data_IF_684164042494
#
_entry.id   IF_684164042494
#
_cell.length_a   1.000
_cell.length_b   1.000
_cell.length_c   1.000
_cell.angle_alpha   90.00
_cell.angle_beta   90.00
_cell.angle_gamma   90.00
#
_symmetry.space_group_name_H-M   'P 1'
#
loop_
_entity.id
_entity.type
_entity.pdbx_description
1 polymer ?
#
# COMPACT_ATOMS: atom_id res chain seq x y z
N UNK A 1 -17.30 21.69 -17.74
CA UNK A 1 -17.14 21.28 -19.47
C UNK A 1 -16.36 20.22 -19.55
N UNK A 2 -16.78 19.84 -21.09
CA UNK A 2 -16.28 17.98 -21.24
C UNK A 2 -14.47 17.78 -20.78
N UNK A 3 -13.97 18.45 -20.92
CA UNK A 3 -12.22 18.33 -20.58
C UNK A 3 -12.06 17.88 -19.32
N UNK A 4 -12.48 17.99 -18.04
CA UNK A 4 -12.41 18.45 -16.96
C UNK A 4 -13.44 17.22 -16.52
N UNK A 5 -14.46 16.97 -17.30
CA UNK A 5 -15.40 16.12 -17.01
C UNK A 5 -14.73 14.64 -17.29
N UNK A 6 -13.75 14.67 -18.40
CA UNK A 6 -13.56 13.41 -19.32
C UNK A 6 -11.79 13.13 -18.29
N UNK A 7 -11.21 14.07 -17.56
CA UNK A 7 -9.99 13.57 -16.45
C UNK A 7 -10.67 13.02 -15.35
N UNK A 8 -11.83 13.26 -15.17
CA UNK A 8 -12.77 12.81 -14.01
C UNK A 8 -12.81 11.43 -13.91
N UNK A 9 -13.83 10.96 -15.62
CA UNK A 9 -13.92 9.93 -15.92
C UNK A 9 -12.49 9.21 -15.84
N UNK A 10 -12.20 9.28 -16.25
CA UNK A 10 -10.70 8.69 -16.13
C UNK A 10 -9.98 8.20 -14.94
N UNK A 11 -10.14 9.18 -14.25
CA UNK A 11 -9.65 8.56 -12.92
C UNK A 11 -10.21 7.88 -11.92
N UNK A 12 -11.86 7.61 -12.22
CA UNK A 12 -12.46 7.06 -11.11
C UNK A 12 -12.68 5.59 -12.49
N UNK A 13 -12.19 5.70 -13.61
CA UNK A 13 -12.50 4.32 -14.51
C UNK A 13 -11.05 3.77 -14.29
N UNK A 14 -10.02 4.70 -14.20
CA UNK A 14 -8.15 3.81 -14.18
C UNK A 14 -8.20 2.58 -13.46
N UNK A 15 -7.41 1.52 -13.67
CA UNK A 15 -7.47 0.39 -13.18
C UNK A 15 -6.73 0.76 -11.86
N UNK A 16 -7.11 0.13 -10.77
CA UNK A 16 -7.31 0.54 -9.24
C UNK A 16 -5.17 -0.36 -9.36
N UNK A 17 -4.26 0.67 -8.66
CA UNK A 17 -2.86 -0.07 -8.71
C UNK A 17 -2.44 0.64 -7.18
N UNK A 18 -1.51 0.13 -6.92
CA UNK A 18 -1.03 0.44 -5.54
C UNK A 18 -0.74 1.81 -4.95
N UNK A 19 -0.44 2.77 -5.93
CA UNK A 19 -0.48 4.46 -5.65
C UNK A 19 -1.96 4.69 -5.47
N UNK A 20 -2.61 3.99 -6.21
CA UNK A 20 -4.04 5.03 -6.33
C UNK A 20 -4.81 4.13 -4.59
N UNK A 21 -4.34 3.24 -4.58
CA UNK A 21 -4.80 2.47 -3.57
C UNK A 21 -4.65 3.26 -2.06
N UNK A 22 -3.18 3.37 -2.10
CA UNK A 22 -2.92 3.85 -0.66
C UNK A 22 -3.26 5.20 -0.10
N UNK A 23 -2.90 6.29 -1.73
CA UNK A 23 -3.65 7.73 -1.39
C UNK A 23 -5.31 6.98 -0.82
N UNK A 24 -6.04 6.05 -1.56
CA UNK A 24 -7.88 6.30 -1.37
C UNK A 24 -7.64 5.65 0.23
N UNK A 25 -6.28 5.28 0.70
CA UNK A 25 -6.39 4.78 2.22
C UNK A 25 -5.96 6.10 2.89
N UNK A 26 -6.01 7.09 2.80
CA UNK A 26 -5.45 8.39 3.41
C UNK A 26 -3.51 8.73 2.92
N UNK A 27 -2.94 7.64 2.69
CA UNK A 27 -1.39 7.78 2.29
C UNK A 27 -1.44 8.94 1.39
N UNK A 28 -0.13 9.79 1.36
CA UNK A 28 0.16 10.60 0.32
C UNK A 28 1.61 10.22 0.43
N UNK A 29 2.54 10.53 -1.11
CA UNK A 29 3.71 11.07 -1.19
C UNK A 29 5.13 11.55 -0.39
N UNK A 30 3.83 12.11 0.59
CA UNK A 30 4.69 13.36 1.59
C UNK A 30 5.51 11.73 2.48
N UNK A 31 4.60 10.68 2.81
CA UNK A 31 5.29 9.81 3.90
C UNK A 31 6.82 8.97 2.84
N UNK A 32 7.53 8.79 3.18
CA UNK A 32 8.58 7.84 2.61
C UNK A 32 8.22 6.67 2.41
N UNK A 33 7.54 6.06 3.95
CA UNK A 33 6.87 4.95 3.65
C UNK A 33 5.88 4.47 2.04
N UNK A 34 5.53 5.48 1.60
CA UNK A 34 4.66 5.14 0.70
C UNK A 34 5.29 4.67 -0.77
N UNK A 35 6.71 5.40 -0.83
CA UNK A 35 6.95 4.80 -2.07
C UNK A 35 7.55 3.41 -1.81
N UNK A 36 8.05 3.08 -0.30
CA UNK A 36 8.47 1.57 -0.35
C UNK A 36 7.63 0.90 -0.32
N UNK A 37 6.63 1.39 -0.19
CA UNK A 37 4.73 0.45 -0.13
C UNK A 37 4.89 0.71 -1.65
N UNK A 38 5.03 0.78 -2.27
CA UNK A 38 4.12 1.09 -3.78
C UNK A 38 5.08 0.21 -4.43
N UNK A 39 6.51 0.12 -3.93
CA UNK A 39 7.47 -0.92 -4.62
C UNK A 39 7.24 -2.10 -4.21
N UNK A 40 7.36 -2.07 -3.09
CA UNK A 40 7.09 -4.00 -2.50
C UNK A 40 5.37 -4.12 -2.82
N UNK A 41 4.59 -3.54 -3.20
CA UNK A 41 3.29 -3.98 -3.77
C UNK A 41 3.58 -4.70 -5.18
N UNK A 42 4.17 -3.41 -5.85
CA UNK A 42 4.51 -4.03 -7.33
C UNK A 42 5.62 -4.98 -7.45
N UNK A 43 6.96 -5.73 -6.66
CA UNK A 43 7.18 -6.58 -6.59
C UNK A 43 6.42 -7.30 -6.41
N UNK A 44 5.81 -8.09 -5.27
CA UNK A 44 5.32 -8.78 -5.38
C UNK A 44 4.11 -9.60 -6.50
N UNK A 45 2.96 -8.00 -6.57
CA UNK A 45 2.62 -8.58 -8.05
C UNK A 45 3.17 -9.06 -8.97
N UNK A 46 4.54 -9.00 -9.74
CA UNK A 46 4.91 -9.74 -10.25
C UNK A 46 5.84 -10.76 -10.13
N UNK A 47 5.60 -11.26 -8.48
CA UNK A 47 6.19 -13.16 -8.35
C UNK A 47 4.81 -13.58 -7.31
N UNK A 48 3.68 -13.09 -8.27
CA UNK A 48 2.29 -13.88 -7.51
C UNK A 48 2.62 -15.90 -6.59
N UNK A 49 3.32 -16.59 -6.94
CA UNK A 49 3.62 -17.00 -6.09
C UNK A 49 4.68 -17.23 -5.06
N UNK A 50 5.07 -16.24 -4.74
CA UNK A 50 6.00 -15.95 -3.66
C UNK A 50 5.42 -14.39 -2.38
N UNK A 51 3.92 -14.44 -2.90
CA UNK A 51 2.87 -13.68 -2.34
C UNK A 51 3.05 -13.65 -0.66
N UNK A 52 2.75 -15.32 -0.52
CA UNK A 52 2.97 -15.13 0.99
C UNK A 52 4.22 -15.63 1.82
N UNK A 53 5.09 -14.80 0.95
CA UNK A 53 6.47 -14.44 2.03
C UNK A 53 6.59 -12.92 1.76
N UNK A 54 6.04 -12.55 2.52
CA UNK A 54 6.63 -10.72 2.61
C UNK A 54 7.50 -10.87 3.89
N UNK A 55 8.40 -11.05 3.65
CA UNK A 55 9.56 -11.80 4.49
C UNK A 55 10.93 -10.14 4.54
N UNK A 56 11.88 -10.93 5.87
CA UNK A 56 13.00 -9.70 5.75
C UNK A 56 13.65 -9.34 3.97
N UNK A 57 13.60 -10.91 3.18
CA UNK A 57 14.04 -10.51 2.11
C UNK A 57 13.82 -9.11 1.09
N UNK A 58 12.57 -9.65 1.38
CA UNK A 58 11.63 -8.05 0.09
C UNK A 58 11.94 -6.82 1.34
N UNK A 59 12.23 -6.92 2.38
CA UNK A 59 12.59 -4.97 3.12
C UNK A 59 13.93 -5.02 2.51
N UNK A 60 14.91 -5.84 2.77
CA UNK A 60 16.42 -5.77 2.15
C UNK A 60 16.38 -5.18 0.71
N UNK A 61 15.22 -6.26 -0.08
CA UNK A 61 15.47 -5.75 -1.48
C UNK A 61 14.97 -4.06 -1.30
N UNK A 62 13.76 -3.99 -0.89
CA UNK A 62 13.42 -2.65 -0.91
C UNK A 62 14.48 -1.63 -0.28
N UNK A 63 14.70 -1.79 0.51
CA UNK A 63 16.20 -0.77 1.31
C UNK A 63 17.63 -0.60 0.31
N UNK A 64 17.72 -1.63 -0.45
CA UNK A 64 18.78 -1.94 -1.07
C UNK A 64 18.47 -0.93 -2.95
N UNK A 65 16.89 -1.03 -3.21
CA UNK A 65 16.74 -0.09 -4.43
C UNK A 65 16.62 1.51 -4.31
N UNK A 66 16.15 1.66 -2.67
CA UNK A 66 16.28 3.34 -2.32
C UNK A 66 17.70 3.67 -1.89
N UNK A 67 18.50 2.90 -1.42
CA UNK A 67 19.95 3.47 -1.35
C UNK A 67 19.50 3.84 0.64
N UNK A 68 18.82 2.57 1.61
CA UNK A 68 18.68 3.05 2.76
C UNK A 68 18.73 1.54 3.35
N UNK A 69 18.35 1.48 4.94
CA UNK A 69 18.03 0.26 5.31
C UNK A 69 17.13 -0.40 6.06
N UNK A 70 16.87 -1.81 5.94
CA UNK A 70 15.61 -2.31 6.63
C UNK A 70 15.10 -1.98 7.24
N UNK A 71 15.72 -1.25 8.47
CA UNK A 71 15.02 -1.00 9.62
C UNK A 71 14.49 0.47 9.05
N UNK A 72 15.06 1.21 8.51
CA UNK A 72 14.23 2.47 7.73
C UNK A 72 13.02 2.04 7.37
N UNK A 73 13.11 1.32 5.96
CA UNK A 73 12.09 0.92 5.55
C UNK A 73 11.12 0.40 6.71
N UNK A 74 11.30 -0.23 7.24
CA UNK A 74 10.31 -1.17 8.26
C UNK A 74 9.66 -0.12 9.02
N UNK A 75 10.26 1.21 9.53
CA UNK A 75 9.89 2.34 10.45
C UNK A 75 9.13 3.45 9.94
N UNK A 76 9.26 3.39 8.50
CA UNK A 76 8.54 4.22 7.49
C UNK A 76 7.42 3.73 7.10
N UNK A 77 7.34 2.34 6.99
CA UNK A 77 6.31 1.48 6.67
C UNK A 77 5.31 1.61 7.80
N UNK A 78 5.71 1.24 8.96
CA UNK A 78 4.87 1.49 10.46
C UNK A 78 4.38 2.79 10.75
N UNK A 79 5.07 3.74 10.15
CA UNK A 79 4.32 5.40 9.92
C UNK A 79 3.15 5.47 8.70
N UNK A 80 3.45 4.89 7.75
CA UNK A 80 2.47 4.89 6.84
C UNK A 80 1.34 4.21 7.14
N UNK A 81 1.27 2.85 7.67
CA UNK A 81 0.21 2.39 8.41
C UNK A 81 -0.65 2.89 9.09
N UNK A 82 0.17 3.55 10.18
CA UNK A 82 -0.43 4.17 11.61
C UNK A 82 -1.19 5.39 10.83
N UNK A 83 -1.07 5.96 9.47
CA UNK A 83 -1.49 7.14 8.91
C UNK A 83 -2.34 6.55 8.25
N UNK A 84 -2.93 5.46 7.92
CA UNK A 84 -4.16 5.10 7.36
C UNK A 84 -4.99 4.68 8.25
N UNK A 85 -4.17 4.22 9.47
CA UNK A 85 -5.19 3.71 10.37
C UNK A 85 -5.93 4.87 11.44
N UNK A 86 -5.04 6.19 11.62
CA UNK A 86 -5.72 7.41 11.83
C UNK A 86 -7.08 8.36 10.72
N UNK A 87 -7.38 8.01 9.61
CA UNK A 87 -8.45 8.20 8.94
C UNK A 87 -9.65 8.02 9.42
N UNK A 88 -10.43 9.05 9.50
CA UNK A 88 -11.85 8.57 10.44
C UNK A 88 -12.62 7.48 9.80
N UNK A 89 -12.76 7.06 8.74
CA UNK A 89 -13.34 6.09 7.61
C UNK A 89 -12.04 5.36 7.42
N UNK A 90 -13.16 4.02 8.21
CA UNK A 90 -12.08 2.94 7.95
C UNK A 90 -12.83 1.85 7.05
N UNK A 91 -14.04 2.54 6.06
CA UNK A 91 -14.45 1.28 5.09
C UNK A 91 -13.65 0.70 4.55
N UNK A 92 -13.00 1.19 3.91
CA UNK A 92 -12.13 0.57 2.69
C UNK A 92 -10.97 -0.54 3.18
N UNK A 93 -10.48 -0.24 4.46
CA UNK A 93 -9.36 -0.50 5.14
C UNK A 93 -10.03 -1.53 5.21
N UNK A 94 -10.95 -1.85 5.98
CA UNK A 94 -11.70 -3.03 6.36
C UNK A 94 -12.35 -3.70 5.36
N UNK A 95 -12.77 -3.26 4.37
CA UNK A 95 -13.15 -4.09 3.39
C UNK A 95 -11.56 -4.60 2.70
N UNK A 96 -10.71 -3.91 2.63
CA UNK A 96 -9.39 -4.86 2.28
C UNK A 96 -9.20 -6.34 3.48
N UNK A 97 -8.94 -5.59 4.41
CA UNK A 97 -8.84 -6.81 5.31
C UNK A 97 -9.51 -7.77 5.44
N UNK A 98 -11.02 -7.79 4.97
CA UNK A 98 -12.18 -8.66 4.87
C UNK A 98 -12.56 -9.00 6.24
N UNK A 99 -13.09 -8.13 7.21
CA UNK A 99 -13.71 -7.80 8.15
C UNK A 99 -13.21 -6.42 9.13
N UNK A 100 -14.09 -5.93 9.77
CA UNK A 100 -13.52 -4.88 10.86
C UNK A 100 -12.27 -5.07 11.37
N UNK A 101 -11.55 -4.37 11.46
CA UNK A 101 -10.44 -4.18 12.12
C UNK A 101 -10.19 -3.66 13.63
N UNK A 102 -10.14 -4.15 14.48
CA UNK A 102 -9.69 -3.85 16.28
C UNK A 102 -8.79 -3.11 16.49
N UNK A 103 -7.19 -3.19 15.67
CA UNK A 103 -6.54 -2.54 16.04
C UNK A 103 -5.38 -2.67 14.38
N UNK A 104 -4.79 -1.79 14.33
CA UNK A 104 -4.00 -1.50 13.36
C UNK A 104 -3.24 -2.75 12.76
N UNK A 105 -3.75 -3.14 11.89
CA UNK A 105 -2.21 -4.17 11.64
C UNK A 105 -1.38 -3.48 11.53
N UNK A 106 0.05 -4.99 11.26
CA UNK A 106 1.42 -4.60 11.08
C UNK A 106 1.66 -4.46 9.78
N UNK A 107 2.89 -3.85 9.85
CA UNK A 107 3.65 -3.25 8.50
C UNK A 107 3.35 -4.78 7.41
N UNK A 108 3.77 -6.02 8.11
CA UNK A 108 3.96 -7.53 7.01
C UNK A 108 2.09 -6.99 6.79
N UNK A 109 1.67 -7.75 7.55
CA UNK A 109 0.06 -7.63 7.41
C UNK A 109 -0.54 -6.88 6.54
N UNK A 110 -0.35 -5.67 6.84
CA UNK A 110 -0.70 -4.53 5.74
C UNK A 110 -0.29 -4.62 4.36
N UNK A 111 0.70 -5.20 3.96
CA UNK A 111 1.69 -5.47 2.63
C UNK A 111 0.55 -6.47 2.46
N UNK A 112 0.49 -7.46 3.12
CA UNK A 112 0.04 -8.49 2.41
C UNK A 112 -1.51 -8.57 1.88
N UNK A 113 -2.12 -7.87 2.79
CA UNK A 113 -3.26 -7.78 2.65
C UNK A 113 -3.82 -7.15 1.75
N UNK A 114 -2.98 -5.58 1.36
CA UNK A 114 -3.24 -4.09 0.03
C UNK A 114 -2.88 -5.67 -1.21
N UNK A 115 -1.97 -6.58 -1.42
CA UNK A 115 -1.90 -7.06 -2.84
C UNK A 115 -2.42 -8.64 -2.93
N UNK A 116 -2.92 -9.04 -1.80
CA UNK A 116 -4.38 -9.71 -1.89
C UNK A 116 -5.58 -9.25 -2.43
N UNK A 117 -5.58 -7.97 -2.18
CA UNK A 117 -6.89 -7.23 -2.60
C UNK A 117 -6.44 -6.55 -4.27
N UNK A 118 -5.26 -6.13 -4.83
CA UNK A 118 -5.07 -5.62 -5.68
C UNK A 118 -5.11 -7.06 -6.98
N UNK A 119 -4.86 -8.33 -6.45
CA UNK A 119 -5.05 -9.41 -7.11
C UNK A 119 -6.53 -9.44 -7.79
N UNK A 120 -7.90 -8.90 -6.99
CA UNK A 120 -8.79 -9.73 -7.40
C UNK A 120 -9.14 -8.68 -8.45
#
# INVERSE_FOLDING_TARGET
SSAASDVYKRQVNAPLDADRLLRLLGASGKLSGFYYAVYMLEQVKQKPDHVLLITKRLYKQTAQHFGTTSNCVERNLRTLVQACWRQPDHGLLDRIAGSPLSQPPTDTQFIDMLSAYLRK
#
